data_IF_774952209406
#
_entry.id   IF_774952209406
#
_cell.length_a   1.000
_cell.length_b   1.000
_cell.length_c   1.000
_cell.angle_alpha   90.00
_cell.angle_beta   90.00
_cell.angle_gamma   90.00
#
_symmetry.space_group_name_H-M   'P 1'
#
loop_
_entity.id
_entity.type
_entity.pdbx_description
1 polymer ?
#
# COMPACT_ATOMS: atom_id res chain seq x y z
N UNK A 1 -26.15 2.27 -0.45
CA UNK A 1 -24.69 2.41 -0.12
C UNK A 1 -24.06 3.03 -1.05
N UNK A 2 -23.78 4.22 -1.48
CA UNK A 2 -22.93 5.37 -1.94
C UNK A 2 -21.75 5.24 -1.94
N UNK A 3 -20.84 4.64 -2.61
CA UNK A 3 -19.58 4.72 -1.91
C UNK A 3 -19.32 5.87 -2.12
N UNK A 4 -18.31 6.30 -1.32
CA UNK A 4 -17.44 7.77 -1.70
C UNK A 4 -16.73 7.88 -2.94
N UNK A 5 -16.89 8.76 -3.51
CA UNK A 5 -16.01 9.06 -5.27
C UNK A 5 -14.72 8.59 -4.86
N UNK A 6 -14.54 7.71 -6.48
CA UNK A 6 -12.87 7.45 -6.16
C UNK A 6 -12.18 8.52 -6.38
N UNK A 7 -10.87 8.79 -6.14
CA UNK A 7 -10.39 10.19 -6.00
C UNK A 7 -8.82 9.28 -6.49
N UNK A 8 -7.72 9.84 -7.18
CA UNK A 8 -6.80 9.51 -7.90
C UNK A 8 -5.82 10.34 -7.19
N UNK A 9 -5.17 9.37 -6.83
CA UNK A 9 -4.44 9.50 -5.44
C UNK A 9 -2.38 9.73 -6.14
N UNK A 10 -1.41 10.55 -5.53
CA UNK A 10 -0.19 10.50 -5.85
C UNK A 10 0.99 10.94 -4.61
N UNK A 11 1.06 9.90 -3.50
CA UNK A 11 1.53 10.17 -1.94
C UNK A 11 2.50 8.87 -1.75
N UNK A 12 3.51 9.72 -1.31
CA UNK A 12 3.68 9.28 -0.37
C UNK A 12 4.03 8.78 0.85
N UNK A 13 4.27 7.78 1.41
CA UNK A 13 4.60 7.04 2.97
C UNK A 13 5.15 5.82 3.22
N UNK A 14 5.08 5.34 4.32
CA UNK A 14 6.21 4.31 5.20
C UNK A 14 5.42 3.16 5.24
N UNK A 15 5.76 2.07 4.45
CA UNK A 15 5.12 0.62 4.63
C UNK A 15 5.20 0.14 6.36
N UNK A 16 3.71 0.22 6.61
CA UNK A 16 4.06 -0.43 8.71
C UNK A 16 3.34 -1.58 8.63
N UNK A 17 3.08 -2.59 7.84
CA UNK A 17 3.02 -3.81 7.82
C UNK A 17 2.79 -4.38 6.26
N UNK A 18 3.16 -5.53 6.11
CA UNK A 18 2.77 -6.52 5.07
C UNK A 18 2.32 -8.08 5.31
N UNK A 19 1.07 -8.31 4.77
CA UNK A 19 -0.20 -9.15 5.16
C UNK A 19 -0.70 -10.07 3.49
N UNK A 20 -0.15 -11.54 3.96
CA UNK A 20 -0.47 -12.46 3.40
C UNK A 20 -1.84 -13.33 3.73
N UNK A 21 -2.99 -12.71 3.80
CA UNK A 21 -4.28 -13.47 3.85
C UNK A 21 -4.54 -14.52 3.51
N UNK A 22 -4.20 -15.03 2.79
CA UNK A 22 -3.94 -16.57 2.39
C UNK A 22 -5.40 -16.56 1.74
N UNK A 23 -5.38 -18.10 1.11
CA UNK A 23 -6.72 -19.07 0.38
C UNK A 23 -7.48 -18.06 -0.34
N UNK A 24 -7.83 -17.21 -0.50
CA UNK A 24 -8.20 -16.27 -1.79
C UNK A 24 -7.92 -16.73 -3.21
N UNK A 25 -8.62 -16.52 -3.82
CA UNK A 25 -8.46 -16.98 -5.41
C UNK A 25 -8.60 -15.59 -6.27
N UNK A 26 -8.26 -15.00 -6.98
CA UNK A 26 -6.83 -14.96 -6.36
C UNK A 26 -6.39 -14.74 -5.59
N UNK A 27 -5.05 -14.79 -5.13
CA UNK A 27 -4.27 -14.19 -3.57
C UNK A 27 -4.39 -12.96 -3.64
N UNK A 28 -4.77 -11.91 -2.79
CA UNK A 28 -4.44 -10.18 -2.50
C UNK A 28 -3.23 -10.38 -1.37
N UNK A 29 -2.04 -9.84 -2.30
CA UNK A 29 -1.13 -9.40 -1.26
C UNK A 29 -1.18 -7.82 -0.50
N UNK A 30 -1.24 -7.22 0.84
CA UNK A 30 -1.75 -6.47 1.60
C UNK A 30 -0.86 -5.63 1.97
N UNK A 31 -0.65 -4.45 1.73
CA UNK A 31 0.74 -3.59 1.93
C UNK A 31 -0.10 -2.43 3.11
N UNK A 32 0.15 -2.19 4.27
CA UNK A 32 -0.45 -0.85 4.52
C UNK A 32 0.65 0.23 4.70
N UNK A 33 0.03 1.62 4.12
CA UNK A 33 0.58 2.30 4.11
C UNK A 33 0.52 3.59 5.19
N UNK A 34 1.12 4.06 5.89
CA UNK A 34 1.04 5.14 6.34
C UNK A 34 1.65 6.34 5.69
N UNK A 35 0.74 7.44 5.68
CA UNK A 35 1.34 8.47 4.98
C UNK A 35 0.79 9.80 6.17
N UNK A 36 1.59 10.28 6.65
CA UNK A 36 1.21 11.25 7.47
C UNK A 36 0.21 10.51 8.88
N UNK A 37 -0.79 11.05 9.56
CA UNK A 37 -1.06 10.38 10.56
C UNK A 37 -2.23 9.76 10.16
N UNK A 38 -2.55 9.13 8.80
CA UNK A 38 -3.36 8.41 7.97
C UNK A 38 -2.43 6.99 7.79
N UNK A 39 -3.83 5.78 7.55
CA UNK A 39 -3.13 4.91 7.16
C UNK A 39 -3.87 4.55 5.82
N UNK A 40 -3.38 3.82 4.75
CA UNK A 40 -4.40 3.33 3.76
C UNK A 40 -3.52 2.40 3.45
N UNK A 41 -4.65 0.88 2.71
CA UNK A 41 -4.06 -0.20 1.97
C UNK A 41 -3.32 -0.10 0.73
N UNK A 42 -2.56 -0.85 0.33
CA UNK A 42 -2.43 -0.98 -1.21
C UNK A 42 -2.37 -2.42 -1.44
N UNK A 43 -3.31 -3.41 -2.06
CA UNK A 43 -3.92 -4.33 -2.52
C UNK A 43 -4.09 -4.25 -3.45
N UNK A 44 -3.02 -5.90 -3.45
CA UNK A 44 -1.83 -6.09 -5.10
C UNK A 44 -3.05 -7.39 -5.08
N UNK A 45 -4.09 -7.65 -5.94
CA UNK A 45 -4.52 -8.57 -6.35
C UNK A 45 -3.92 -9.66 -7.40
N UNK A 46 -4.03 -10.85 -6.89
CA UNK A 46 -2.91 -11.92 -8.01
C UNK A 46 -1.31 -11.96 -7.69
N UNK A 47 -0.86 -11.24 -6.46
CA UNK A 47 -0.28 -11.14 -6.03
C UNK A 47 0.09 -12.03 -4.74
N UNK A 48 1.19 -12.97 -5.22
CA UNK A 48 1.84 -13.54 -3.66
C UNK A 48 3.30 -13.12 -3.01
N UNK A 49 4.00 -12.48 -3.67
CA UNK A 49 5.25 -11.72 -3.31
C UNK A 49 5.55 -10.44 -4.10
N UNK A 50 5.69 -9.44 -3.33
CA UNK A 50 6.61 -8.04 -3.58
C UNK A 50 7.98 -8.17 -3.61
N UNK A 51 8.79 -7.74 -4.27
CA UNK A 51 10.55 -7.71 -4.28
C UNK A 51 10.34 -6.28 -3.58
N UNK A 52 11.66 -5.86 -2.88
CA UNK A 52 12.41 -4.64 -2.76
C UNK A 52 11.32 -3.83 -1.61
N UNK A 53 10.07 -4.53 -0.94
CA UNK A 53 9.35 -3.62 -0.44
C UNK A 53 9.20 -4.71 1.34
N UNK A 54 9.67 -3.73 2.24
CA UNK A 54 9.78 -4.21 3.27
C UNK A 54 9.17 -3.55 4.17
N UNK A 55 8.86 -3.80 5.43
CA UNK A 55 8.20 -3.16 6.95
C UNK A 55 9.57 -1.78 6.39
N UNK A 56 9.31 -0.56 6.53
CA UNK A 56 9.80 0.26 6.98
C UNK A 56 10.32 0.73 5.13
N UNK A 57 10.43 0.59 4.29
CA UNK A 57 9.74 1.00 3.10
C UNK A 57 9.41 2.26 2.46
N UNK A 58 10.09 3.26 2.33
CA UNK A 58 9.50 4.39 2.14
C UNK A 58 8.73 4.43 0.27
N UNK A 59 7.11 4.30 -0.37
CA UNK A 59 7.15 3.94 -1.28
C UNK A 59 6.18 5.33 -1.41
N UNK A 60 6.97 5.85 -3.21
CA UNK A 60 5.61 6.55 -3.74
C UNK A 60 4.59 5.72 -4.36
N UNK A 61 3.17 6.46 -4.06
CA UNK A 61 2.36 5.74 -4.55
C UNK A 61 1.57 6.23 -5.45
N UNK A 62 0.91 6.01 -6.73
CA UNK A 62 -0.10 6.34 -7.63
C UNK A 62 -0.97 5.39 -7.81
N UNK A 63 -2.64 5.89 -7.89
CA UNK A 63 -3.78 5.12 -7.89
C UNK A 63 -4.97 5.28 -7.84
N UNK A 64 -5.76 4.92 -7.77
CA UNK A 64 -6.75 5.09 -7.54
C UNK A 64 -7.42 5.02 -5.87
N UNK A 65 -7.77 5.93 -5.18
CA UNK A 65 -8.05 5.79 -3.70
C UNK A 65 -9.58 5.13 -4.13
N UNK A 66 -10.13 4.51 -2.90
CA UNK A 66 -11.41 4.28 -2.64
C UNK A 66 -11.82 3.56 -1.34
N UNK A 67 -13.11 3.22 -0.82
CA UNK A 67 -12.88 2.62 0.34
C UNK A 67 -13.61 1.35 0.15
N UNK A 68 -13.53 0.52 0.43
CA UNK A 68 -13.33 -0.48 0.77
C UNK A 68 -13.47 -1.68 1.72
N UNK A 69 -14.67 -1.99 2.41
CA UNK A 69 -14.68 -2.24 3.94
C UNK A 69 -14.61 -1.30 5.25
N UNK A 70 -14.60 0.12 4.73
CA UNK A 70 -14.52 1.08 5.61
C UNK A 70 -13.21 1.85 5.60
N UNK A 71 -11.92 0.32 5.09
CA UNK A 71 -10.43 0.95 4.48
C UNK A 71 -10.08 1.70 3.52
N UNK A 72 -9.58 3.09 3.44
CA UNK A 72 -9.33 3.80 2.32
C UNK A 72 -8.08 2.54 1.69
N UNK A 73 -8.19 2.46 0.49
CA UNK A 73 -7.83 1.47 -0.56
C UNK A 73 -7.54 1.68 -1.83
N UNK A 74 -6.16 1.54 -2.38
CA UNK A 74 -5.56 1.28 -3.27
C UNK A 74 -5.57 0.05 -4.13
N UNK A 75 -6.31 -0.31 -4.97
CA UNK A 75 -5.76 -1.49 -5.47
C UNK A 75 -5.10 -1.39 -7.09
N UNK A 76 -4.34 -2.88 -6.79
CA UNK A 76 -2.95 -2.90 -7.99
C UNK A 76 -2.38 -1.30 -8.29
N UNK A 77 -1.69 -0.80 -7.62
CA UNK A 77 -1.38 0.59 -7.78
C UNK A 77 0.37 0.81 -8.42
N UNK A 78 0.16 1.84 -9.00
CA UNK A 78 1.92 2.10 -9.72
C UNK A 78 2.33 2.04 -7.98
N UNK A 79 3.80 2.11 -7.86
CA UNK A 79 4.57 2.38 -6.89
C UNK A 79 6.04 2.17 -7.13
N UNK A 80 6.48 3.20 -6.50
CA UNK A 80 8.55 3.17 -6.68
C UNK A 80 9.14 3.27 -5.48
N UNK A 81 9.78 2.25 -4.35
CA UNK A 81 10.78 2.19 -3.57
C UNK A 81 11.23 3.43 -3.54
N UNK A 82 10.96 4.06 -2.60
CA UNK A 82 12.13 5.56 -2.94
C UNK A 82 13.26 5.39 -1.73
N UNK A 83 14.67 5.86 -2.21
CA UNK A 83 15.66 5.38 -1.11
C UNK A 83 15.45 5.75 0.39
N UNK A 84 15.51 4.67 1.01
CA UNK A 84 15.81 4.91 2.66
C UNK A 84 17.18 5.48 3.06
N UNK A 85 17.10 6.58 3.00
CA UNK A 85 18.73 7.07 4.31
C UNK A 85 19.00 6.25 5.21
N UNK A 86 19.75 5.39 4.86
CA UNK A 86 20.40 4.66 5.91
C UNK A 86 21.45 5.59 6.31
N UNK A 87 20.93 6.15 7.29
CA UNK A 87 21.62 6.86 8.10
C UNK A 87 22.82 5.95 9.12
N UNK A 88 23.60 6.03 8.55
CA UNK A 88 24.43 5.13 8.63
C UNK A 88 24.62 5.02 10.29
N UNK A 89 24.55 3.56 11.58
CA UNK A 89 24.63 3.67 12.53
C UNK A 89 26.12 4.36 13.28
N UNK A 90 26.16 5.80 13.34
CA UNK A 90 27.00 6.06 14.60
C UNK A 90 26.62 6.05 15.59
#
# INVERSE_FOLDING_TARGET
>A
MTGSPSRRVNLRGVVSAISYPGSETPPTLEVMLQVGDNSLLLAFLGRTDLHCVDIGSRLHVKGTLTSHNGVPTVFNPWFTVLPTHVDALR
#
